data_IF_162322951029
#
_entry.id   IF_162322951029
#
_cell.length_a   1.000
_cell.length_b   1.000
_cell.length_c   1.000
_cell.angle_alpha   90.00
_cell.angle_beta   90.00
_cell.angle_gamma   90.00
#
_symmetry.space_group_name_H-M   'P 1'
#
loop_
_entity.id
_entity.type
_entity.pdbx_description
1 polymer ?
#
# COMPACT_ATOMS: atom_id res chain seq x y z
N UNK A 1 -36.43 -9.58 -5.38
CA UNK A 1 -35.06 -10.54 -5.97
C UNK A 1 -34.03 -9.34 -5.74
N UNK A 2 -33.54 -10.28 -4.84
CA UNK A 2 -32.16 -9.05 -4.31
C UNK A 2 -31.20 -9.17 -5.69
N UNK A 3 -31.01 -7.92 -6.33
CA UNK A 3 -29.71 -7.93 -7.41
C UNK A 3 -28.31 -8.00 -6.79
N UNK A 4 -28.24 -9.02 -6.36
CA UNK A 4 -26.41 -9.06 -6.15
C UNK A 4 -25.36 -8.21 -7.45
N UNK A 5 -26.04 -7.12 -7.35
CA UNK A 5 -24.67 -6.09 -8.08
C UNK A 5 -23.62 -5.87 -7.64
N UNK A 6 -22.08 -6.59 -7.43
CA UNK A 6 -21.19 -6.48 -7.06
C UNK A 6 -20.80 -5.16 -8.17
N UNK A 7 -20.40 -4.04 -7.33
CA UNK A 7 -19.94 -2.89 -8.23
C UNK A 7 -18.70 -3.10 -9.25
N UNK A 8 -18.88 -2.67 -10.29
CA UNK A 8 -17.85 -3.24 -11.89
C UNK A 8 -16.48 -3.10 -10.58
N UNK A 9 -15.95 -1.71 -10.20
CA UNK A 9 -14.96 -1.76 -9.38
C UNK A 9 -14.29 -2.50 -8.59
N UNK A 10 -15.02 -3.55 -7.67
CA UNK A 10 -14.84 -4.05 -7.22
C UNK A 10 -14.39 -5.69 -7.84
N UNK A 11 -15.11 -5.98 -8.52
CA UNK A 11 -14.92 -7.11 -9.55
C UNK A 11 -13.65 -7.16 -10.44
N UNK A 12 -13.21 -6.10 -10.87
CA UNK A 12 -11.76 -5.61 -11.16
C UNK A 12 -10.73 -5.25 -10.17
N UNK A 13 -10.72 -4.86 -9.39
CA UNK A 13 -9.90 -4.69 -8.01
C UNK A 13 -9.48 -6.26 -7.59
N UNK A 14 -10.95 -7.22 -7.34
CA UNK A 14 -10.68 -8.80 -7.41
C UNK A 14 -9.53 -9.28 -8.59
N UNK A 15 -10.06 -9.12 -9.92
CA UNK A 15 -8.92 -9.90 -10.69
C UNK A 15 -7.94 -9.00 -11.01
N UNK A 16 -7.57 -8.14 -10.26
CA UNK A 16 -6.09 -7.61 -9.80
C UNK A 16 -5.38 -8.11 -8.75
N UNK A 17 -6.28 -8.48 -7.85
CA UNK A 17 -5.92 -9.14 -6.91
C UNK A 17 -5.15 -10.26 -7.05
N UNK A 18 -5.80 -11.28 -8.01
CA UNK A 18 -5.82 -12.93 -7.95
C UNK A 18 -4.52 -12.71 -9.08
N UNK A 19 -4.09 -11.85 -10.09
CA UNK A 19 -3.54 -11.45 -11.25
C UNK A 19 -1.90 -11.16 -9.95
N UNK A 20 -1.89 -10.61 -9.35
CA UNK A 20 -0.71 -10.23 -8.35
C UNK A 20 -0.25 -11.08 -7.64
N UNK A 21 -1.67 -12.20 -6.27
CA UNK A 21 -1.74 -13.28 -5.56
C UNK A 21 -0.17 -14.42 -6.77
N UNK A 22 -1.09 -14.38 -8.14
CA UNK A 22 -0.68 -15.53 -9.43
C UNK A 22 0.95 -14.71 -9.07
N UNK A 23 1.42 -13.85 -9.80
CA UNK A 23 2.68 -13.17 -9.85
C UNK A 23 3.47 -13.46 -8.87
N UNK A 24 3.16 -13.32 -7.46
CA UNK A 24 3.68 -13.77 -6.26
C UNK A 24 3.88 -15.03 -6.01
N UNK A 25 3.01 -15.96 -6.19
CA UNK A 25 3.57 -17.54 -6.13
C UNK A 25 4.42 -18.04 -7.15
N UNK A 26 4.46 -17.81 -8.42
CA UNK A 26 5.78 -17.78 -9.12
C UNK A 26 6.85 -17.66 -9.02
N UNK A 27 7.61 -16.91 -7.82
CA UNK A 27 8.53 -17.13 -7.48
C UNK A 27 9.63 -16.36 -8.29
N UNK A 28 9.04 -15.68 -9.09
CA UNK A 28 10.02 -15.34 -10.33
C UNK A 28 11.38 -14.01 -9.93
N UNK A 29 10.79 -13.41 -8.70
CA UNK A 29 11.66 -12.67 -8.34
C UNK A 29 11.74 -11.37 -8.82
N UNK A 30 11.47 -10.89 -9.87
CA UNK A 30 11.49 -9.81 -10.88
C UNK A 30 10.12 -8.57 -10.67
N UNK A 31 9.26 -9.14 -10.06
CA UNK A 31 7.68 -8.23 -9.64
C UNK A 31 8.20 -7.74 -8.65
N UNK A 32 8.88 -6.14 -8.73
CA UNK A 32 8.58 -4.96 -7.91
C UNK A 32 7.15 -4.44 -7.85
N UNK A 33 6.05 -4.36 -7.14
CA UNK A 33 5.00 -4.05 -7.02
C UNK A 33 5.50 -2.03 -6.84
N UNK A 34 5.13 -1.47 -7.78
CA UNK A 34 5.39 0.12 -7.35
C UNK A 34 4.07 0.54 -8.14
N UNK A 35 3.78 1.95 -7.55
CA UNK A 35 2.74 2.72 -8.19
C UNK A 35 2.90 4.10 -7.55
N UNK A 36 1.90 5.32 -7.80
CA UNK A 36 2.01 5.96 -7.19
C UNK A 36 1.02 6.09 -5.39
N UNK A 37 1.21 6.08 -4.54
CA UNK A 37 0.36 6.08 -3.47
C UNK A 37 0.55 7.34 -2.87
N UNK A 38 -0.53 8.24 -2.38
CA UNK A 38 -0.47 9.34 -0.84
C UNK A 38 -0.26 8.60 0.43
N UNK A 39 1.02 9.15 0.99
CA UNK A 39 1.99 8.90 2.07
C UNK A 39 1.38 9.96 3.01
N UNK A 40 1.33 10.30 4.15
CA UNK A 40 1.07 10.72 5.45
C UNK A 40 2.80 11.30 5.43
N UNK A 41 3.40 12.36 5.90
CA UNK A 41 4.49 12.98 6.19
C UNK A 41 3.87 12.88 7.74
N UNK A 42 4.83 12.70 8.74
CA UNK A 42 4.74 12.15 9.86
C UNK A 42 4.84 13.98 10.53
N UNK A 43 6.30 14.60 10.36
CA UNK A 43 6.18 16.09 10.70
C UNK A 43 5.50 17.02 10.24
N UNK A 44 5.00 16.84 8.82
CA UNK A 44 3.94 17.89 8.42
C UNK A 44 2.86 17.69 8.29
N UNK A 45 2.01 16.40 9.00
CA UNK A 45 0.90 15.57 8.75
C UNK A 45 0.02 15.85 8.11
N UNK A 46 0.72 15.91 6.65
CA UNK A 46 0.51 16.51 5.41
C UNK A 46 0.44 15.45 4.27
N UNK A 47 -0.74 14.77 3.21
CA UNK A 47 -0.28 13.58 2.75
C UNK A 47 -0.26 14.22 1.22
N UNK A 48 1.01 13.44 0.73
CA UNK A 48 1.61 13.87 -0.55
C UNK A 48 1.58 12.70 -1.24
N UNK A 49 1.91 12.79 -2.26
CA UNK A 49 1.95 11.82 -3.61
C UNK A 49 3.59 11.30 -3.82
N UNK A 50 4.02 10.08 -3.33
CA UNK A 50 5.44 9.58 -3.06
C UNK A 50 5.20 8.27 -4.92
N UNK A 51 6.38 7.90 -5.15
CA UNK A 51 6.29 6.52 -5.80
C UNK A 51 6.92 5.59 -4.94
N UNK A 52 6.26 4.66 -4.55
CA UNK A 52 6.17 3.56 -4.21
C UNK A 52 6.68 2.56 -4.71
N UNK A 53 7.78 1.75 -4.40
CA UNK A 53 8.29 0.69 -4.77
C UNK A 53 8.49 -0.54 -3.77
N UNK A 54 7.64 -1.60 -3.75
CA UNK A 54 7.76 -2.80 -2.60
C UNK A 54 8.39 -3.91 -3.24
N UNK A 55 9.50 -4.40 -3.12
CA UNK A 55 9.76 -5.96 -3.06
C UNK A 55 8.91 -6.65 -2.16
N UNK A 56 8.11 -7.08 -2.41
CA UNK A 56 7.88 -8.55 -1.73
C UNK A 56 8.18 -10.20 -1.38
N UNK A 57 9.73 -9.88 -1.91
CA UNK A 57 10.44 -11.19 -0.72
C UNK A 57 11.32 -10.73 0.09
N UNK A 58 11.55 -10.05 0.06
CA UNK A 58 12.16 -8.91 1.41
C UNK A 58 11.28 -7.98 2.01
N UNK A 59 9.94 -7.98 2.05
CA UNK A 59 9.47 -6.59 3.39
C UNK A 59 9.68 -5.64 2.13
N UNK A 60 10.47 -5.09 2.26
CA UNK A 60 11.22 -3.56 1.61
C UNK A 60 10.21 -2.62 0.76
N UNK A 61 9.64 -1.48 1.43
CA UNK A 61 9.25 -0.86 0.76
C UNK A 61 9.88 0.18 0.76
N UNK A 62 10.30 1.07 -0.44
CA UNK A 62 11.24 2.46 -0.63
C UNK A 62 10.01 3.39 -1.30
N UNK A 63 10.14 4.50 -0.94
CA UNK A 63 9.64 5.54 -1.55
C UNK A 63 10.59 7.06 -2.41
N UNK A 64 10.01 7.56 -3.10
CA UNK A 64 10.79 8.69 -4.20
C UNK A 64 9.69 9.88 -4.28
N UNK A 65 10.18 10.82 -4.74
CA UNK A 65 9.30 11.81 -4.91
C UNK A 65 8.54 11.28 -6.31
N UNK A 66 9.02 10.65 -7.18
CA UNK A 66 8.88 10.73 -8.65
C UNK A 66 9.27 9.23 -9.39
N UNK A 67 9.07 8.87 -10.37
CA UNK A 67 8.92 7.32 -10.62
C UNK A 67 10.54 7.36 -10.93
N UNK A 68 10.89 8.15 -11.97
CA UNK A 68 12.22 8.17 -12.30
C UNK A 68 13.44 9.15 -11.52
N UNK A 69 12.99 9.02 -10.50
CA UNK A 69 14.37 10.14 -9.28
C UNK A 69 15.14 9.10 -8.83
N UNK A 70 16.05 8.79 -8.79
CA UNK A 70 17.37 8.50 -8.22
C UNK A 70 17.30 7.74 -6.87
N UNK A 71 16.87 9.14 -6.39
CA UNK A 71 17.66 8.97 -4.54
C UNK A 71 16.11 8.81 -4.21
N UNK A 72 16.32 8.05 -3.55
CA UNK A 72 15.33 7.48 -2.38
C UNK A 72 14.96 8.22 -1.08
N UNK A 73 13.76 8.48 -0.94
CA UNK A 73 13.67 9.32 0.35
C UNK A 73 12.95 8.70 1.22
N UNK A 74 13.17 7.19 1.69
CA UNK A 74 13.18 6.65 2.62
C UNK A 74 12.97 5.31 2.19
N UNK A 75 12.74 4.29 3.99
CA UNK A 75 12.56 3.13 3.51
C UNK A 75 11.74 2.38 4.48
N UNK A 76 10.81 1.85 4.36
CA UNK A 76 10.19 1.05 5.55
C UNK A 76 9.95 -0.67 5.27
N UNK A 77 10.73 -0.92 6.37
CA UNK A 77 10.78 -2.73 6.42
C UNK A 77 9.65 -2.97 6.72
N UNK A 78 9.04 -4.21 6.63
CA UNK A 78 7.34 -5.11 6.89
C UNK A 78 8.53 -6.64 7.78
N UNK A 79 8.49 -6.92 8.81
CA UNK A 79 8.97 -8.13 9.84
C UNK A 79 7.52 -8.32 10.20
N UNK A 80 8.27 -9.60 11.32
CA UNK A 80 6.88 -10.11 12.09
C UNK A 80 6.66 -9.14 13.39
N UNK A 81 6.91 -7.76 13.61
CA UNK A 81 6.57 -7.06 14.05
C UNK A 81 5.17 -6.03 13.49
N UNK A 82 5.44 -6.03 12.37
CA UNK A 82 4.73 -4.99 11.55
C UNK A 82 2.92 -5.60 11.52
N UNK A 83 2.32 -4.30 11.87
CA UNK A 83 0.96 -4.63 11.69
C UNK A 83 0.18 -3.84 10.87
N UNK A 84 -0.61 -4.38 9.41
CA UNK A 84 -1.12 -3.62 8.58
C UNK A 84 -2.49 -3.08 8.75
N UNK A 85 -3.26 -2.49 9.14
CA UNK A 85 -4.71 -2.50 9.06
C UNK A 85 -5.09 -0.98 8.24
N UNK A 86 -6.74 -1.34 8.27
CA UNK A 86 -7.40 -0.46 7.94
C UNK A 86 -7.47 1.28 8.76
N UNK A 87 -6.98 2.18 8.34
CA UNK A 87 -6.93 3.11 9.26
C UNK A 87 -8.27 4.10 9.75
N UNK A 88 -8.00 4.40 10.73
CA UNK A 88 -9.44 4.65 11.58
C UNK A 88 -9.79 5.84 11.29
N UNK A 89 -8.72 7.06 10.13
CA UNK A 89 -8.98 7.78 9.51
C UNK A 89 -9.18 8.13 8.39
N UNK A 90 -10.45 8.70 7.43
CA UNK A 90 -10.12 8.33 6.25
C UNK A 90 -9.35 10.04 5.90
N UNK A 91 -8.83 9.92 4.44
CA UNK A 91 -7.85 11.07 3.87
C UNK A 91 -9.36 12.22 3.94
N UNK A 92 -9.05 12.93 4.98
CA UNK A 92 -9.50 14.41 5.20
C UNK A 92 -10.72 14.29 4.27
N UNK A 93 -11.71 13.15 5.37
CA UNK A 93 -12.64 12.72 5.27
C UNK A 93 -13.47 12.48 3.65
N UNK A 94 -12.65 12.42 2.63
CA UNK A 94 -13.41 12.23 1.61
C UNK A 94 -13.95 10.92 1.19
N UNK A 95 -15.59 10.53 0.30
CA UNK A 95 -15.25 9.23 0.47
C UNK A 95 -15.57 8.84 -0.92
N UNK A 96 -14.58 8.94 -1.71
CA UNK A 96 -13.89 8.77 -2.48
C UNK A 96 -12.60 7.57 -1.89
N UNK A 97 -12.02 7.76 -0.72
CA UNK A 97 -11.04 7.09 -0.46
C UNK A 97 -11.49 6.21 0.78
N UNK A 98 -13.37 5.83 0.82
CA UNK A 98 -13.17 4.93 2.09
C UNK A 98 -12.89 3.76 1.83
N UNK A 99 -12.20 3.09 3.28
CA UNK A 99 -12.04 2.11 2.87
C UNK A 99 -10.26 1.83 2.52
N UNK A 100 -10.13 2.75 1.92
CA UNK A 100 -8.48 3.05 1.07
C UNK A 100 -7.31 3.45 1.95
N UNK A 101 -7.51 3.42 2.68
CA UNK A 101 -6.23 4.24 3.86
C UNK A 101 -6.20 3.58 4.66
N UNK A 102 -4.94 2.66 4.83
CA UNK A 102 -4.09 2.03 5.91
C UNK A 102 -3.21 2.59 6.68
N UNK A 103 -2.74 2.18 7.75
CA UNK A 103 -1.64 2.50 8.76
C UNK A 103 -1.01 0.92 8.43
N UNK A 104 0.61 1.14 8.66
CA UNK A 104 1.52 0.05 8.88
C UNK A 104 1.70 0.58 11.14
N UNK A 105 1.82 -0.49 11.29
CA UNK A 105 1.92 0.06 13.01
C UNK A 105 3.31 -1.46 13.66
N UNK A 106 4.23 -0.72 14.07
CA UNK A 106 5.13 -1.17 14.52
C UNK A 106 4.83 -1.63 15.69
N UNK A 107 4.57 -2.58 16.31
CA UNK A 107 4.41 -3.23 17.66
C UNK A 107 6.26 -2.88 18.36
N UNK A 108 6.05 -1.75 19.25
CA UNK A 108 7.28 -1.27 20.32
C UNK A 108 7.23 -2.92 20.79
N UNK A 109 8.32 -3.36 21.17
CA UNK A 109 8.51 -4.22 22.26
C UNK A 109 8.65 -3.19 23.42
N UNK A 110 7.92 -3.63 24.41
CA UNK A 110 7.53 -2.81 25.90
C UNK A 110 9.37 -3.19 26.37
N UNK A 111 9.62 -2.17 26.72
CA UNK A 111 10.56 -1.87 27.58
C UNK A 111 10.47 -2.30 29.40
#
# INVERSE_FOLDING_TARGET
>A
MSTNGSSPRVRDTESSLEKVKRQLSTGSGRYLLQGPLLKRSETLRKWNERWIILDPTSGKMEYKLRRNETAVKGTILFDASSTITLSPVNFQGMPKYDGCCFCILYTSDEL
#
